data_IF_627541679051
#
_entry.id   IF_627541679051
#
_cell.length_a   1.000
_cell.length_b   1.000
_cell.length_c   1.000
_cell.angle_alpha   90.00
_cell.angle_beta   90.00
_cell.angle_gamma   90.00
#
_symmetry.space_group_name_H-M   'P 1'
#
loop_
_entity.id
_entity.type
_entity.pdbx_description
1 polymer ?
#
# COMPACT_ATOMS: atom_id res chain seq x y z
N UNK A 1 8.75 -50.98 -45.66
CA UNK A 1 8.65 -50.11 -46.63
C UNK A 1 8.46 -48.99 -45.39
N UNK A 2 9.30 -48.33 -44.61
CA UNK A 2 8.54 -47.20 -43.97
C UNK A 2 7.69 -45.90 -44.98
N UNK A 3 6.54 -45.50 -44.16
CA UNK A 3 5.88 -44.89 -45.12
C UNK A 3 6.71 -43.36 -45.07
N UNK A 4 6.63 -42.83 -46.24
CA UNK A 4 7.21 -41.49 -46.71
C UNK A 4 6.20 -40.42 -46.19
N UNK A 5 6.63 -39.59 -45.47
CA UNK A 5 6.24 -38.61 -44.91
C UNK A 5 6.61 -37.18 -45.58
N UNK A 6 5.34 -36.82 -46.28
CA UNK A 6 5.10 -35.30 -46.54
C UNK A 6 4.62 -34.51 -46.20
N UNK A 7 5.83 -33.40 -45.82
CA UNK A 7 5.62 -31.93 -45.92
C UNK A 7 5.17 -30.65 -46.61
N UNK A 8 4.68 -29.99 -45.95
CA UNK A 8 4.31 -28.77 -46.42
C UNK A 8 6.10 -28.20 -47.03
N UNK A 9 6.32 -27.21 -47.96
CA UNK A 9 7.58 -26.46 -48.09
C UNK A 9 7.89 -25.06 -47.21
N UNK A 10 8.82 -25.30 -46.59
CA UNK A 10 9.46 -24.57 -45.75
C UNK A 10 10.15 -23.31 -46.11
N UNK A 11 9.95 -22.19 -46.56
CA UNK A 11 10.38 -21.05 -47.15
C UNK A 11 11.01 -19.78 -46.34
N UNK A 12 10.94 -19.71 -44.89
CA UNK A 12 11.11 -18.68 -44.31
C UNK A 12 11.49 -17.07 -45.38
N UNK A 13 12.12 -17.04 -46.20
CA UNK A 13 12.80 -15.84 -47.11
C UNK A 13 11.90 -15.72 -48.55
N UNK A 14 11.22 -16.57 -48.36
CA UNK A 14 10.03 -16.43 -49.37
C UNK A 14 9.67 -14.94 -49.54
N UNK A 15 9.87 -14.32 -50.97
CA UNK A 15 9.75 -13.18 -51.38
C UNK A 15 8.05 -12.98 -51.83
N UNK A 16 7.51 -11.93 -50.92
CA UNK A 16 6.09 -11.62 -51.68
C UNK A 16 6.10 -10.77 -52.39
N UNK A 17 5.07 -10.71 -53.61
CA UNK A 17 5.38 -9.56 -54.65
C UNK A 17 4.75 -8.47 -54.43
N UNK A 18 3.53 -8.80 -53.57
CA UNK A 18 2.66 -7.54 -53.28
C UNK A 18 2.50 -7.47 -51.51
N UNK A 19 2.39 -6.38 -50.48
CA UNK A 19 2.00 -6.70 -49.70
C UNK A 19 0.59 -7.42 -49.27
N UNK A 20 0.62 -7.88 -48.38
CA UNK A 20 -0.64 -8.42 -47.81
C UNK A 20 -1.69 -7.27 -47.40
N UNK A 21 -2.84 -7.58 -47.11
CA UNK A 21 -4.21 -6.79 -46.49
C UNK A 21 -3.43 -7.57 -45.08
N UNK A 22 -2.58 -6.60 -44.19
CA UNK A 22 -3.15 -6.96 -42.91
C UNK A 22 -4.50 -7.40 -41.96
N UNK A 23 -5.05 -6.32 -42.32
CA UNK A 23 -6.65 -6.54 -41.86
C UNK A 23 -6.76 -8.33 -41.90
N UNK A 24 -6.75 -8.91 -42.63
CA UNK A 24 -7.20 -10.38 -43.27
C UNK A 24 -6.58 -11.37 -42.43
N UNK A 25 -5.32 -10.60 -41.30
CA UNK A 25 -4.68 -11.64 -40.91
C UNK A 25 -5.27 -11.50 -38.82
N UNK A 26 -5.68 -10.68 -39.16
CA UNK A 26 -6.53 -10.76 -37.77
C UNK A 26 -8.06 -11.06 -37.58
N UNK A 27 -8.47 -11.91 -36.45
CA UNK A 27 -9.78 -12.13 -36.55
C UNK A 27 -10.90 -11.10 -36.86
N UNK A 28 -11.96 -11.33 -37.03
CA UNK A 28 -12.85 -10.87 -37.27
C UNK A 28 -13.70 -10.09 -35.71
N UNK A 29 -13.43 -10.95 -34.94
CA UNK A 29 -13.80 -11.05 -33.20
C UNK A 29 -12.83 -10.72 -32.67
N UNK A 30 -11.67 -10.09 -33.14
CA UNK A 30 -10.80 -9.24 -32.12
C UNK A 30 -10.83 -7.93 -31.56
N UNK A 31 -10.70 -7.62 -30.06
CA UNK A 31 -10.97 -6.37 -29.88
C UNK A 31 -10.27 -5.30 -30.62
N UNK A 32 -9.38 -5.51 -31.14
CA UNK A 32 -8.58 -4.42 -31.98
C UNK A 32 -9.73 -3.96 -32.63
N UNK A 33 -10.58 -4.55 -33.73
CA UNK A 33 -11.63 -3.92 -34.14
C UNK A 33 -12.81 -2.86 -33.28
N UNK A 34 -12.88 -3.83 -31.74
CA UNK A 34 -13.68 -2.66 -31.25
C UNK A 34 -13.11 -0.99 -30.75
N UNK A 35 -11.80 -1.37 -30.79
CA UNK A 35 -10.99 0.04 -30.49
C UNK A 35 -11.04 0.61 -31.55
N UNK A 36 -10.79 0.32 -32.98
CA UNK A 36 -10.95 1.01 -34.15
C UNK A 36 -12.41 1.60 -34.58
N UNK A 37 -12.94 1.17 -33.88
CA UNK A 37 -14.83 1.52 -34.18
C UNK A 37 -14.78 2.46 -33.37
N UNK A 38 -14.38 2.25 -31.99
CA UNK A 38 -14.85 3.55 -30.64
C UNK A 38 -14.24 4.96 -30.84
N UNK A 39 -13.06 4.91 -31.60
CA UNK A 39 -12.09 5.77 -31.99
C UNK A 39 -12.55 6.49 -32.96
N UNK A 40 -13.02 5.59 -33.95
CA UNK A 40 -13.43 6.22 -35.08
C UNK A 40 -14.89 7.18 -34.94
N UNK A 41 -15.62 6.66 -34.14
CA UNK A 41 -17.40 7.53 -33.78
C UNK A 41 -16.43 8.49 -32.83
N UNK A 42 -15.19 8.83 -32.03
CA UNK A 42 -15.37 9.92 -31.09
C UNK A 42 -14.87 11.44 -31.71
N UNK A 43 -15.87 12.51 -31.44
CA UNK A 43 -15.34 13.63 -32.33
C UNK A 43 -13.79 14.73 -31.04
N UNK A 44 -13.30 14.29 -32.10
CA UNK A 44 -11.43 14.70 -32.13
C UNK A 44 -11.25 16.12 -31.81
N UNK A 45 -12.56 16.98 -32.26
CA UNK A 45 -12.19 18.30 -32.67
C UNK A 45 -11.44 19.56 -31.52
N UNK A 46 -11.64 18.88 -30.50
CA UNK A 46 -10.44 19.36 -29.19
C UNK A 46 -9.44 19.44 -29.74
N UNK A 47 -9.09 17.74 -29.69
CA UNK A 47 -7.51 17.49 -30.05
C UNK A 47 -7.07 18.27 -31.25
N UNK A 48 -7.84 18.99 -31.96
CA UNK A 48 -6.64 19.04 -33.33
C UNK A 48 -6.67 20.77 -32.80
N UNK A 49 -7.64 21.30 -31.92
CA UNK A 49 -6.85 22.90 -31.28
C UNK A 49 -5.53 22.57 -30.51
N UNK A 50 -5.34 21.58 -30.60
CA UNK A 50 -3.84 21.39 -29.34
C UNK A 50 -2.69 21.30 -30.37
N UNK A 51 -2.51 21.17 -32.02
CA UNK A 51 -1.86 20.94 -33.34
C UNK A 51 -1.41 22.27 -33.70
N UNK A 52 -0.16 23.05 -34.34
CA UNK A 52 0.27 23.62 -34.84
C UNK A 52 -0.01 23.22 -36.26
N UNK A 53 -0.08 25.09 -37.11
CA UNK A 53 -0.51 24.65 -38.68
C UNK A 53 0.73 24.48 -39.54
N UNK A 54 1.71 25.17 -38.68
CA UNK A 54 3.21 25.59 -39.16
C UNK A 54 4.30 23.95 -38.60
N UNK A 55 4.77 23.45 -39.52
CA UNK A 55 6.59 22.79 -38.86
C UNK A 55 6.11 21.61 -39.56
N UNK A 56 6.71 20.37 -38.95
CA UNK A 56 6.31 18.71 -39.27
C UNK A 56 5.72 18.57 -39.22
N UNK A 57 4.67 18.03 -40.20
CA UNK A 57 3.27 16.75 -40.39
C UNK A 57 3.41 16.09 -38.83
N UNK A 58 2.18 16.35 -37.93
CA UNK A 58 2.32 15.43 -36.72
C UNK A 58 1.39 14.66 -37.46
N UNK A 59 1.39 12.98 -36.50
CA UNK A 59 0.95 11.98 -36.50
C UNK A 59 -0.32 12.20 -36.00
N UNK A 60 -1.62 11.11 -36.99
CA UNK A 60 -2.62 11.69 -36.84
C UNK A 60 -3.03 11.51 -35.55
N UNK A 61 -4.35 11.91 -34.71
CA UNK A 61 -4.69 11.58 -33.35
C UNK A 61 -5.54 10.68 -33.34
N UNK A 62 -6.13 10.29 -34.05
CA UNK A 62 -7.27 9.07 -34.20
C UNK A 62 -6.15 7.65 -34.04
N UNK A 63 -5.06 7.82 -34.54
CA UNK A 63 -4.24 6.79 -34.66
C UNK A 63 -2.95 6.44 -33.26
N UNK A 64 -2.64 7.71 -32.61
CA UNK A 64 -1.95 7.83 -31.55
C UNK A 64 -2.57 7.48 -30.86
N UNK A 65 -4.03 7.47 -30.85
CA UNK A 65 -5.31 7.39 -29.60
C UNK A 65 -5.56 5.83 -29.82
N UNK A 66 -6.02 5.09 -30.59
CA UNK A 66 -5.76 4.20 -30.94
C UNK A 66 -4.60 2.84 -30.43
N UNK A 67 -3.58 3.33 -30.61
CA UNK A 67 -2.36 2.18 -30.48
C UNK A 67 -2.10 2.80 -28.93
N UNK A 68 -2.44 3.69 -28.00
CA UNK A 68 -2.37 4.21 -26.81
C UNK A 68 -3.48 3.50 -26.19
N UNK A 69 -4.60 3.37 -26.61
CA UNK A 69 -6.06 2.46 -26.02
C UNK A 69 -6.11 1.26 -26.07
N UNK A 70 -5.39 0.46 -27.25
CA UNK A 70 -5.17 -0.78 -27.06
C UNK A 70 -3.87 -1.65 -26.30
N UNK A 71 -2.52 -0.68 -26.01
CA UNK A 71 -1.77 -1.03 -25.38
C UNK A 71 -2.58 -1.02 -23.65
N UNK A 72 -2.95 -0.48 -23.56
CA UNK A 72 -3.59 -0.17 -22.26
C UNK A 72 -4.61 -1.72 -21.69
N UNK A 73 -5.26 -1.61 -22.87
CA UNK A 73 -6.16 -2.93 -22.71
C UNK A 73 -5.17 -3.88 -22.03
N UNK A 74 -4.37 -4.27 -22.84
CA UNK A 74 -3.13 -5.10 -22.86
C UNK A 74 -2.21 -4.97 -21.44
N UNK A 75 -2.49 -4.14 -20.57
CA UNK A 75 -1.80 -3.78 -19.71
C UNK A 75 -0.03 -3.49 -19.71
N UNK A 76 0.02 -2.27 -21.02
CA UNK A 76 0.80 -2.30 -21.50
C UNK A 76 1.35 -0.55 -21.72
N UNK A 77 1.61 0.01 -20.37
CA UNK A 77 1.48 1.20 -20.18
C UNK A 77 3.35 1.63 -20.69
N UNK A 78 4.67 1.07 -20.40
CA UNK A 78 5.39 1.76 -21.22
C UNK A 78 5.69 2.09 -22.83
N UNK A 79 6.10 3.37 -22.81
CA UNK A 79 5.96 4.28 -24.13
C UNK A 79 6.82 3.14 -25.17
N UNK A 80 8.30 2.92 -24.37
CA UNK A 80 9.17 2.20 -24.85
C UNK A 80 8.40 0.34 -25.14
N UNK A 81 8.17 0.10 -24.79
CA UNK A 81 7.09 -0.90 -25.06
C UNK A 81 5.92 -1.11 -25.94
N UNK A 82 5.26 0.11 -26.30
CA UNK A 82 4.69 0.41 -27.42
C UNK A 82 5.46 0.88 -28.23
N UNK A 83 6.38 1.47 -28.33
CA UNK A 83 7.34 1.27 -29.70
C UNK A 83 7.61 0.33 -30.21
N UNK A 84 7.99 -1.30 -29.60
CA UNK A 84 8.58 -2.23 -30.28
C UNK A 84 7.67 -2.57 -30.65
N UNK A 85 6.24 -2.94 -30.05
CA UNK A 85 5.14 -3.57 -30.35
C UNK A 85 4.92 -3.05 -31.86
N UNK A 86 4.73 -1.84 -32.19
CA UNK A 86 4.42 -0.64 -33.48
C UNK A 86 5.04 -1.40 -34.78
N UNK A 87 6.35 -2.33 -34.27
CA UNK A 87 6.99 -2.81 -34.79
C UNK A 87 6.81 -4.59 -35.62
N UNK A 88 6.38 -5.07 -34.29
CA UNK A 88 6.58 -6.94 -34.40
C UNK A 88 5.50 -7.33 -33.98
N UNK A 89 4.09 -6.48 -33.85
CA UNK A 89 2.87 -7.04 -33.19
C UNK A 89 1.67 -6.25 -34.33
N UNK A 90 0.83 -7.55 -34.78
CA UNK A 90 0.50 -7.34 -36.26
C UNK A 90 -0.72 -6.23 -35.84
N UNK A 91 -1.70 -6.08 -34.16
CA UNK A 91 -2.64 -5.63 -34.32
C UNK A 91 -2.39 -3.88 -33.69
N UNK A 92 -1.48 -3.78 -33.45
CA UNK A 92 -0.63 -2.18 -33.56
C UNK A 92 0.02 -1.67 -34.63
N UNK A 93 0.56 -2.63 -35.67
CA UNK A 93 0.63 -2.55 -36.91
C UNK A 93 -0.34 -1.79 -37.61
N UNK A 94 -1.33 -2.55 -37.62
CA UNK A 94 -2.97 -2.32 -38.24
C UNK A 94 -3.35 -1.06 -37.86
N UNK A 95 -3.33 -0.66 -36.03
CA UNK A 95 -4.44 0.63 -35.59
C UNK A 95 -2.71 1.43 -35.81
N UNK A 96 -1.89 1.42 -36.35
CA UNK A 96 -0.97 2.64 -36.58
C UNK A 96 -1.05 2.87 -38.35
N UNK A 97 -1.82 2.00 -39.25
CA UNK A 97 -1.45 1.98 -40.63
C UNK A 97 -0.12 2.00 -40.85
N UNK A 98 1.05 1.06 -39.95
CA UNK A 98 2.37 0.88 -40.72
C UNK A 98 3.15 2.36 -39.94
N UNK A 99 2.95 3.13 -39.89
CA UNK A 99 3.69 4.13 -38.93
C UNK A 99 4.01 4.13 -37.59
N UNK A 100 5.42 3.98 -37.27
CA UNK A 100 6.26 4.05 -36.01
C UNK A 100 6.71 5.17 -35.03
N UNK A 101 5.47 5.91 -34.96
CA UNK A 101 5.97 6.89 -33.83
C UNK A 101 6.88 5.92 -32.65
N UNK A 102 8.21 7.26 -32.21
CA UNK A 102 9.04 6.59 -31.35
C UNK A 102 8.08 7.03 -30.18
N UNK A 103 9.46 6.49 -29.12
CA UNK A 103 8.49 6.30 -27.73
C UNK A 103 8.38 8.15 -27.23
N UNK A 104 9.66 8.90 -27.68
CA UNK A 104 9.02 10.13 -27.61
C UNK A 104 7.91 11.00 -27.66
N UNK A 105 7.96 10.81 -28.85
CA UNK A 105 6.62 10.71 -29.30
C UNK A 105 5.31 10.78 -28.95
N UNK A 106 5.08 9.43 -28.76
CA UNK A 106 4.22 8.54 -27.98
C UNK A 106 3.98 9.39 -26.53
N UNK A 107 4.99 9.65 -25.81
CA UNK A 107 5.26 9.78 -24.21
C UNK A 107 4.54 11.60 -24.66
N UNK A 108 4.89 12.46 -25.62
CA UNK A 108 4.56 14.09 -25.69
C UNK A 108 3.19 13.88 -26.09
N UNK A 109 2.49 13.18 -27.04
CA UNK A 109 1.46 12.43 -27.19
C UNK A 109 0.45 12.27 -25.91
N UNK A 110 0.45 11.37 -24.79
CA UNK A 110 0.14 11.36 -23.67
C UNK A 110 -0.30 12.30 -22.75
N UNK A 111 0.90 13.44 -22.92
CA UNK A 111 1.13 14.50 -21.65
C UNK A 111 0.47 15.05 -22.07
N UNK A 112 -0.03 15.71 -23.22
CA UNK A 112 -0.85 16.30 -24.05
C UNK A 112 -1.80 16.67 -24.13
N UNK A 113 -3.00 15.41 -24.38
CA UNK A 113 -4.03 14.85 -24.02
C UNK A 113 -4.37 14.48 -22.57
N UNK A 114 -3.45 14.73 -21.65
CA UNK A 114 -4.09 14.00 -20.34
C UNK A 114 -5.16 13.67 -19.75
N UNK A 115 -6.00 15.25 -19.94
CA UNK A 115 -7.20 15.34 -19.44
C UNK A 115 -8.10 14.95 -20.76
N UNK A 116 -7.79 14.79 -21.61
CA UNK A 116 -9.10 14.36 -22.87
C UNK A 116 -9.21 12.70 -23.02
N UNK A 117 -8.19 12.14 -22.79
CA UNK A 117 -7.79 10.70 -22.92
C UNK A 117 -8.41 10.24 -21.37
N UNK A 118 -8.85 11.10 -20.35
CA UNK A 118 -9.51 10.00 -19.21
C UNK A 118 -10.77 10.39 -19.38
N UNK A 119 -11.18 11.53 -19.81
CA UNK A 119 -12.46 11.67 -20.55
C UNK A 119 -13.09 10.56 -21.43
N UNK A 120 -12.24 10.40 -22.45
CA UNK A 120 -12.80 9.65 -23.20
C UNK A 120 -12.08 7.86 -22.83
N UNK A 121 -11.72 7.99 -21.95
CA UNK A 121 -11.49 6.36 -21.00
C UNK A 121 -12.99 6.27 -20.53
N UNK A 122 -13.19 7.27 -19.88
CA UNK A 122 -14.55 7.04 -19.00
C UNK A 122 -15.49 6.97 -19.35
N UNK A 123 -15.41 7.79 -20.65
CA UNK A 123 -17.39 7.40 -21.81
C UNK A 123 -17.02 5.95 -22.15
N UNK A 124 -15.92 5.89 -22.71
CA UNK A 124 -15.55 3.90 -23.34
C UNK A 124 -16.18 2.90 -22.25
N UNK A 125 -15.66 3.28 -20.62
CA UNK A 125 -15.96 2.29 -19.39
C UNK A 125 -17.44 2.33 -19.42
N UNK A 126 -18.21 3.60 -19.41
CA UNK A 126 -19.16 3.98 -19.32
C UNK A 126 -20.39 3.17 -20.49
N UNK A 127 -20.12 3.16 -21.87
CA UNK A 127 -20.66 2.29 -22.95
C UNK A 127 -20.58 0.81 -22.78
N UNK A 128 -19.01 0.37 -22.21
CA UNK A 128 -18.62 -1.05 -22.37
C UNK A 128 -19.62 -1.57 -20.89
N UNK A 129 -20.22 -0.63 -19.56
CA UNK A 129 -20.72 -1.24 -18.78
C UNK A 129 -22.46 -1.12 -19.12
N UNK A 130 -22.72 -0.07 -20.18
CA UNK A 130 -24.44 0.11 -19.97
C UNK A 130 -24.61 -1.33 -21.48
N UNK A 131 -23.83 -1.74 -22.17
CA UNK A 131 -23.36 -2.85 -23.16
C UNK A 131 -24.12 -4.10 -22.46
N UNK A 132 -23.33 -3.86 -20.95
CA UNK A 132 -23.51 -5.22 -20.45
C UNK A 132 -21.95 -6.04 -20.49
N UNK A 133 -21.32 -5.25 -21.20
CA UNK A 133 -19.66 -6.37 -21.36
C UNK A 133 -18.85 -5.83 -20.24
N UNK A 134 -18.59 -5.52 -19.53
CA UNK A 134 -18.36 -5.62 -18.16
C UNK A 134 -19.29 -4.49 -16.90
N UNK A 135 -18.84 -5.15 -15.56
CA UNK A 135 -19.24 -5.14 -14.58
C UNK A 135 -18.68 -3.72 -13.81
N UNK A 136 -19.31 -2.81 -13.11
CA UNK A 136 -18.93 -1.87 -12.39
C UNK A 136 -18.82 -2.58 -10.62
N UNK A 137 -19.39 -3.63 -10.75
CA UNK A 137 -19.90 -3.68 -9.10
C UNK A 137 -18.96 -4.21 -8.01
N UNK A 138 -17.48 -4.35 -8.43
CA UNK A 138 -16.15 -5.21 -8.17
C UNK A 138 -14.99 -4.18 -8.19
N UNK A 139 -14.88 -3.30 -7.39
CA UNK A 139 -13.46 -2.82 -7.82
C UNK A 139 -12.32 -3.23 -6.89
N UNK A 140 -11.10 -3.07 -8.01
CA UNK A 140 -10.06 -3.99 -7.20
C UNK A 140 -8.81 -2.56 -6.94
N UNK A 141 -8.64 -2.55 -6.28
CA UNK A 141 -7.63 -1.55 -5.77
C UNK A 141 -6.37 -2.26 -5.31
N UNK A 142 -5.11 -2.55 -6.19
CA UNK A 142 -3.98 -2.94 -5.94
C UNK A 142 -2.83 -1.59 -5.26
N UNK A 143 -2.78 -2.75 -4.13
CA UNK A 143 -1.86 -1.94 -2.84
C UNK A 143 -0.91 -1.87 -3.62
N UNK A 144 0.15 -0.63 -3.40
CA UNK A 144 2.07 -0.04 -3.74
C UNK A 144 2.47 -0.38 -2.54
N UNK A 145 3.09 -1.42 -2.47
CA UNK A 145 4.30 -1.97 -0.75
C UNK A 145 5.42 -0.58 -1.10
N UNK A 146 5.93 0.37 0.03
CA UNK A 146 6.65 1.33 0.17
C UNK A 146 7.58 0.68 1.02
N UNK A 147 8.95 1.06 1.08
CA UNK A 147 9.69 0.72 2.57
C UNK A 147 9.84 2.01 3.14
N UNK A 148 9.36 1.70 4.31
CA UNK A 148 9.68 2.93 5.29
C UNK A 148 11.15 3.06 5.42
N UNK A 149 11.51 4.53 6.21
CA UNK A 149 12.58 4.73 6.96
C UNK A 149 12.97 4.64 8.30
N UNK A 150 11.90 3.98 8.56
CA UNK A 150 12.00 3.65 9.97
C UNK A 150 12.82 2.34 10.85
N UNK A 151 13.67 2.18 11.62
CA UNK A 151 14.80 1.77 12.46
C UNK A 151 13.41 0.22 12.37
N UNK A 152 14.24 -0.95 11.90
CA UNK A 152 13.50 -2.43 12.09
C UNK A 152 13.44 -2.63 13.48
N UNK A 153 14.76 -2.46 15.01
CA UNK A 153 14.92 -2.59 15.98
C UNK A 153 13.94 -2.03 16.81
N UNK A 154 13.11 -0.90 16.22
CA UNK A 154 12.48 0.00 17.27
C UNK A 154 11.00 -0.36 17.17
N UNK A 155 10.77 -1.34 16.48
CA UNK A 155 8.98 -1.91 16.99
C UNK A 155 8.75 -2.58 17.83
N UNK A 156 7.41 -1.69 18.06
CA UNK A 156 6.49 -2.37 20.22
C UNK A 156 5.80 -3.08 18.83
N UNK A 157 5.65 -4.18 19.77
CA UNK A 157 4.34 -5.52 19.37
C UNK A 157 3.39 -5.63 20.85
N UNK A 158 2.38 -6.15 19.94
CA UNK A 158 1.44 -5.77 21.34
C UNK A 158 1.59 -6.49 22.03
N UNK A 159 1.50 -8.10 21.44
CA UNK A 159 1.77 -9.61 22.53
C UNK A 159 3.16 -9.34 23.43
N UNK A 160 4.47 -8.99 23.08
CA UNK A 160 4.92 -8.26 23.85
C UNK A 160 4.90 -7.62 25.03
N UNK A 161 3.80 -5.96 24.59
CA UNK A 161 3.68 -5.10 25.70
C UNK A 161 2.58 -5.71 26.50
N UNK A 162 1.46 -6.70 25.94
CA UNK A 162 -0.03 -7.50 27.10
C UNK A 162 0.95 -8.33 28.20
N UNK A 163 2.25 -9.16 27.66
CA UNK A 163 2.56 -10.22 28.38
C UNK A 163 3.75 -9.42 29.43
N UNK A 164 4.17 -8.20 29.44
CA UNK A 164 4.94 -7.60 30.03
C UNK A 164 4.11 -7.14 30.89
N UNK A 165 2.87 -6.43 30.36
CA UNK A 165 1.79 -5.76 31.15
C UNK A 165 1.80 -6.82 32.34
N UNK A 166 1.07 -7.75 32.03
CA UNK A 166 0.31 -8.68 33.15
C UNK A 166 1.61 -9.27 34.22
N UNK A 167 2.41 -9.34 33.69
CA UNK A 167 4.04 -9.74 34.65
C UNK A 167 4.19 -8.47 35.50
N UNK A 168 4.25 -7.78 34.96
CA UNK A 168 4.20 -6.54 36.02
C UNK A 168 3.35 -6.39 36.75
N UNK A 169 2.22 -6.37 36.70
CA UNK A 169 0.88 -6.39 37.47
C UNK A 169 1.08 -7.17 38.42
N UNK A 170 1.39 -8.98 38.07
CA UNK A 170 1.60 -10.11 39.06
C UNK A 170 2.39 -9.45 40.04
N UNK A 171 3.82 -8.80 39.35
CA UNK A 171 4.52 -8.27 40.41
C UNK A 171 4.52 -7.53 41.68
N UNK A 172 3.25 -6.40 41.34
CA UNK A 172 2.82 -5.50 41.77
C UNK A 172 2.06 -5.78 42.56
N UNK A 173 1.28 -6.97 42.66
CA UNK A 173 0.36 -7.89 43.14
C UNK A 173 1.30 -8.53 44.43
N UNK A 174 2.24 -9.07 43.94
CA UNK A 174 3.02 -9.83 45.02
C UNK A 174 3.96 -8.82 46.15
N UNK A 175 4.31 -7.74 45.44
CA UNK A 175 5.32 -6.69 46.47
C UNK A 175 3.84 -6.07 47.56
N UNK A 176 2.78 -5.61 47.01
CA UNK A 176 1.36 -5.27 47.70
C UNK A 176 1.03 -6.28 48.78
N UNK A 177 1.25 -7.55 48.41
CA UNK A 177 0.98 -8.46 49.37
C UNK A 177 2.23 -8.67 50.56
N UNK A 178 3.34 -8.49 50.13
CA UNK A 178 4.57 -8.55 51.07
C UNK A 178 4.02 -6.93 52.29
N UNK A 179 3.97 -5.88 50.86
CA UNK A 179 3.10 -4.49 52.16
C UNK A 179 2.55 -5.15 53.21
N UNK A 180 1.49 -5.38 52.90
CA UNK A 180 0.29 -5.86 53.86
C UNK A 180 0.83 -7.35 54.93
N UNK A 181 1.36 -8.01 54.50
CA UNK A 181 1.92 -8.97 55.45
C UNK A 181 3.18 -8.47 56.96
N UNK A 182 3.90 -6.78 56.01
CA UNK A 182 4.94 -6.04 56.91
C UNK A 182 4.30 -5.18 57.72
N UNK A 183 3.06 -4.90 57.39
CA UNK A 183 1.94 -4.06 58.13
C UNK A 183 1.46 -4.98 59.15
N UNK A 184 0.84 -5.82 59.11
CA UNK A 184 0.06 -6.89 60.07
C UNK A 184 1.60 -7.58 60.90
N UNK A 185 2.15 -7.49 61.04
CA UNK A 185 3.27 -7.92 61.66
C UNK A 185 3.64 -6.72 62.25
N UNK A 186 3.94 -5.51 62.01
CA UNK A 186 3.91 -4.40 62.52
C UNK A 186 3.06 -4.31 63.93
N UNK A 187 1.93 -4.07 63.20
CA UNK A 187 0.18 -3.70 64.30
C UNK A 187 0.25 -4.82 65.35
N UNK A 188 1.52 -6.00 65.45
CA UNK A 188 1.03 -6.62 66.44
C UNK A 188 1.41 -6.02 67.91
N UNK A 189 1.87 -4.55 67.68
CA UNK A 189 2.46 -4.12 68.89
C UNK A 189 1.94 -2.77 68.80
N UNK A 190 0.12 -2.86 69.74
CA UNK A 190 -0.39 -2.19 69.93
C UNK A 190 -2.26 -2.15 70.09
N UNK A 191 -2.83 -2.43 70.61
CA UNK A 191 -4.30 -2.22 70.81
C UNK A 191 -5.13 -1.00 70.40
N UNK A 192 -5.85 -0.96 69.86
CA UNK A 192 -7.05 -0.47 69.87
C UNK A 192 -8.19 -0.40 68.62
N UNK A 193 -9.27 -1.32 68.31
CA UNK A 193 -9.98 -0.35 67.36
C UNK A 193 -10.87 0.89 67.40
N UNK A 194 -10.87 1.45 66.45
CA UNK A 194 -12.05 3.13 66.09
C UNK A 194 -12.09 3.38 64.68
N UNK A 195 -13.20 3.01 63.79
CA UNK A 195 -13.49 3.16 62.76
C UNK A 195 -13.37 4.56 62.72
N UNK A 196 -13.16 5.37 61.28
CA UNK A 196 -12.92 6.44 61.18
C UNK A 196 -13.36 6.91 59.06
N UNK A 197 -14.20 7.72 59.21
CA UNK A 197 -14.93 8.56 58.25
C UNK A 197 -13.90 9.45 57.22
N UNK A 198 -13.71 9.67 56.31
CA UNK A 198 -12.83 9.97 55.08
C UNK A 198 -12.62 11.50 55.96
N UNK A 199 -13.44 12.23 56.28
CA UNK A 199 -12.88 13.70 57.08
C UNK A 199 -11.60 13.40 58.01
N UNK A 200 -11.57 12.77 58.54
CA UNK A 200 -10.18 11.94 59.64
C UNK A 200 -9.15 11.53 58.99
N UNK A 201 -8.94 10.86 57.51
CA UNK A 201 -8.52 10.76 56.64
C UNK A 201 -7.11 12.14 56.47
N UNK A 202 -8.10 13.06 56.38
CA UNK A 202 -6.89 14.46 55.62
C UNK A 202 -6.20 15.11 56.95
N UNK A 203 -6.76 14.90 58.05
CA UNK A 203 -6.10 15.54 59.13
C UNK A 203 -4.86 14.43 59.58
N UNK A 204 -4.63 12.92 59.79
CA UNK A 204 -4.17 11.94 59.99
C UNK A 204 -2.74 12.06 58.69
N UNK A 205 -3.37 12.43 57.44
CA UNK A 205 -2.46 12.92 56.44
C UNK A 205 -1.73 13.75 56.78
N UNK A 206 -1.84 14.95 57.32
CA UNK A 206 -1.26 16.07 57.38
C UNK A 206 -0.13 15.93 59.19
N UNK A 207 -0.62 15.32 59.88
CA UNK A 207 -0.06 15.00 61.30
C UNK A 207 1.04 13.82 60.89
N UNK A 208 0.80 12.59 60.24
CA UNK A 208 1.60 12.00 59.34
C UNK A 208 2.68 12.45 58.21
N UNK A 209 2.36 13.64 57.70
CA UNK A 209 3.26 14.46 57.24
C UNK A 209 4.86 15.05 58.30
N UNK A 210 4.08 15.36 59.08
CA UNK A 210 4.47 16.10 60.34
C UNK A 210 5.54 14.58 61.16
N UNK A 211 4.94 13.82 61.46
CA UNK A 211 5.43 12.55 62.26
C UNK A 211 6.81 11.85 61.17
N UNK A 212 6.83 11.96 59.49
CA UNK A 212 7.70 11.52 58.62
C UNK A 212 9.04 12.06 58.55
N UNK A 213 9.33 12.89 59.23
CA UNK A 213 10.58 13.99 59.59
C UNK A 213 11.64 12.98 60.25
N UNK A 214 11.24 12.27 60.96
CA UNK A 214 12.32 11.40 61.99
C UNK A 214 11.90 10.41 61.85
N UNK A 215 12.04 9.54 60.46
CA UNK A 215 12.87 7.87 60.85
C UNK A 215 13.45 7.50 59.27
N UNK A 216 14.38 7.23 59.15
CA UNK A 216 14.92 6.61 57.76
C UNK A 216 15.23 5.65 57.52
N UNK A 217 15.07 4.53 56.31
CA UNK A 217 15.48 4.18 55.46
C UNK A 217 14.61 2.61 54.89
N UNK A 218 14.21 1.92 55.30
CA UNK A 218 13.22 0.66 55.24
C UNK A 218 12.33 1.47 53.96
N UNK A 219 11.47 2.33 54.38
CA UNK A 219 10.14 2.52 53.59
C UNK A 219 10.49 3.17 52.51
N UNK A 220 11.34 3.78 52.28
CA UNK A 220 11.74 4.30 50.92
C UNK A 220 12.21 3.85 49.80
N UNK A 221 12.45 2.47 50.05
CA UNK A 221 13.10 1.73 48.81
C UNK A 221 11.73 0.54 48.01
N UNK A 222 10.56 -0.15 48.86
CA UNK A 222 9.26 -0.06 48.73
C UNK A 222 8.74 0.94 47.38
N UNK A 223 8.27 2.14 48.27
CA UNK A 223 7.91 3.63 47.73
C UNK A 223 8.06 3.63 46.18
N UNK A 224 9.96 3.41 46.46
CA UNK A 224 10.56 3.89 44.73
C UNK A 224 10.40 2.68 43.95
N UNK A 225 10.34 2.04 44.39
CA UNK A 225 9.90 0.36 43.42
C UNK A 225 8.78 0.87 43.40
N UNK A 226 7.41 1.10 43.78
CA UNK A 226 6.33 1.04 43.18
C UNK A 226 6.33 2.28 42.44
N UNK A 227 6.96 3.51 42.53
CA UNK A 227 7.23 4.38 41.45
C UNK A 227 7.81 3.83 40.59
N UNK A 228 8.38 3.23 40.23
CA UNK A 228 9.14 2.60 38.71
C UNK A 228 7.80 1.79 38.29
N UNK A 229 7.15 1.12 39.23
CA UNK A 229 6.25 -0.16 38.64
C UNK A 229 5.20 0.83 37.95
N UNK A 230 4.88 2.01 38.81
CA UNK A 230 3.60 2.98 38.06
C UNK A 230 4.21 3.69 36.69
N UNK A 231 5.40 4.02 36.88
CA UNK A 231 5.89 4.61 35.29
C UNK A 231 5.78 3.50 34.72
N UNK A 232 6.15 2.51 34.73
CA UNK A 232 6.16 1.25 33.51
C UNK A 232 5.13 1.15 33.65
N UNK A 233 4.25 1.02 33.58
CA UNK A 233 2.64 1.06 33.48
C UNK A 233 2.21 1.57 32.56
N UNK A 234 2.14 3.01 32.94
CA UNK A 234 1.78 4.35 32.32
C UNK A 234 2.84 4.00 31.04
N UNK A 235 4.11 3.79 30.72
CA UNK A 235 4.89 3.02 29.81
C UNK A 235 3.93 2.52 28.83
N UNK A 236 3.68 1.01 28.88
CA UNK A 236 2.71 0.15 28.53
C UNK A 236 1.28 0.63 28.36
N UNK A 237 0.60 1.51 29.21
CA UNK A 237 -0.87 1.64 28.41
C UNK A 237 -0.68 2.75 27.62
N UNK A 238 0.18 3.70 27.55
CA UNK A 238 0.44 4.52 26.32
C UNK A 238 1.25 3.64 24.95
N UNK A 239 1.76 2.69 24.92
CA UNK A 239 2.01 1.79 24.15
C UNK A 239 0.53 1.23 23.32
N UNK A 240 -0.19 1.26 24.11
CA UNK A 240 -1.67 0.01 23.70
C UNK A 240 -2.49 1.11 23.16
N UNK A 241 -2.17 2.56 23.67
CA UNK A 241 -3.44 3.61 23.37
C UNK A 241 -2.47 3.88 21.63
N UNK A 242 -1.04 3.99 21.80
CA UNK A 242 -0.74 4.48 20.23
C UNK A 242 -0.91 3.04 18.83
N UNK A 243 -1.13 1.92 19.38
CA UNK A 243 -1.23 0.74 18.89
C UNK A 243 -2.81 1.26 18.55
N UNK A 244 -3.59 0.96 18.93
CA UNK A 244 -5.10 0.93 18.81
C UNK A 244 -5.24 -0.29 18.20
N UNK A 245 -5.64 -0.60 17.18
CA UNK A 245 -6.42 -1.86 17.05
C UNK A 245 -5.25 -2.88 15.82
N UNK A 246 -3.57 -1.70 15.97
CA UNK A 246 -2.53 -2.33 15.38
C UNK A 246 -1.79 -3.50 15.90
N UNK A 247 -1.20 -4.52 15.64
CA UNK A 247 -0.32 -5.30 16.35
C UNK A 247 0.78 -4.82 16.83
N UNK A 248 1.30 -3.97 15.48
CA UNK A 248 2.71 -3.38 15.83
C UNK A 248 3.23 -2.00 15.64
N UNK A 249 3.77 -1.02 15.98
CA UNK A 249 4.29 -0.03 15.53
C UNK A 249 5.24 0.38 15.31
N UNK A 250 6.20 1.86 14.88
CA UNK A 250 7.83 1.98 15.29
C UNK A 250 7.74 2.62 15.98
N UNK A 251 8.27 2.99 16.83
CA UNK A 251 9.00 4.48 17.83
C UNK A 251 8.98 5.52 17.10
N UNK A 252 10.02 5.31 15.62
CA UNK A 252 9.99 6.33 14.84
C UNK A 252 9.15 6.96 13.58
N UNK A 253 8.05 6.16 13.74
CA UNK A 253 7.35 6.57 12.30
C UNK A 253 5.83 5.75 12.84
N UNK A 254 5.25 5.92 13.83
CA UNK A 254 3.85 5.40 14.09
C UNK A 254 3.51 4.91 13.03
N UNK A 255 3.42 5.54 11.92
CA UNK A 255 2.18 5.12 10.83
C UNK A 255 2.58 3.75 10.17
N UNK A 256 3.99 3.56 10.10
CA UNK A 256 4.78 2.34 9.40
C UNK A 256 4.37 0.77 10.46
N UNK A 257 4.52 -0.03 9.22
CA UNK A 257 4.23 -1.17 10.00
C UNK A 257 4.93 -2.30 9.05
N UNK A 258 5.06 -3.39 9.94
CA UNK A 258 5.68 -4.60 9.45
C UNK A 258 5.66 -5.03 8.72
N UNK A 259 5.45 -5.06 7.15
CA UNK A 259 5.15 -6.05 6.33
C UNK A 259 6.22 -6.97 5.20
N UNK A 260 6.00 -7.54 4.59
CA UNK A 260 6.51 -8.45 3.40
C UNK A 260 6.26 -7.58 1.95
N UNK A 261 7.86 -7.10 1.94
CA UNK A 261 7.82 -6.21 0.48
C UNK A 261 7.89 -6.73 -0.74
N UNK A 262 7.34 -6.79 -1.63
CA UNK A 262 7.37 -7.18 -2.83
C UNK A 262 8.68 -6.86 -3.63
N UNK A 263 9.34 -5.85 -3.55
CA UNK A 263 10.87 -5.67 -3.79
C UNK A 263 11.76 -5.17 -3.07
N UNK A 264 12.12 -6.31 -2.35
CA UNK A 264 13.75 -5.79 -1.52
C UNK A 264 14.76 -5.86 -2.13
N UNK A 265 16.08 -5.01 -1.86
CA UNK A 265 16.90 -4.79 -2.59
C UNK A 265 17.76 -6.12 -2.24
N UNK A 266 17.42 -7.44 -1.38
CA UNK A 266 18.03 -8.04 -1.10
C UNK A 266 17.26 -9.46 -1.39
N UNK A 267 16.06 -9.08 -2.37
CA UNK A 267 15.09 -10.34 -2.57
C UNK A 267 15.22 -11.23 -1.37
N UNK A 268 15.48 -11.35 -0.18
CA UNK A 268 15.21 -12.37 0.97
C UNK A 268 13.85 -12.96 1.06
N UNK A 269 13.04 -11.54 1.19
CA UNK A 269 11.54 -11.80 1.67
C UNK A 269 11.33 -11.58 3.10
N UNK A 270 12.53 -11.24 3.86
CA UNK A 270 12.39 -10.18 4.74
C UNK A 270 11.15 -9.66 4.90
N UNK A 271 10.25 -9.57 6.29
CA UNK A 271 9.51 -8.42 6.78
C UNK A 271 10.06 -7.18 6.82
N UNK A 272 9.54 -5.79 6.21
CA UNK A 272 10.66 -4.77 6.77
C UNK A 272 9.38 -3.57 7.36
N UNK A 273 9.75 -2.45 7.88
CA UNK A 273 9.10 -1.57 7.92
C UNK A 273 8.84 -0.57 6.78
N UNK A 274 7.13 -0.52 6.66
CA UNK A 274 6.71 -0.19 5.07
C UNK A 274 5.19 0.37 5.39
N UNK A 275 4.67 0.91 4.21
CA UNK A 275 3.54 1.47 4.02
C UNK A 275 2.59 0.52 3.32
N UNK A 276 1.14 0.47 3.27
CA UNK A 276 0.35 -0.32 2.08
C UNK A 276 -0.05 1.02 1.67
N UNK A 277 0.71 1.80 0.48
CA UNK A 277 -0.33 2.92 -0.13
C UNK A 277 -1.13 2.41 -1.38
N UNK A 278 -2.53 2.48 -0.68
CA UNK A 278 -3.67 2.13 -1.79
C UNK A 278 -4.37 3.93 -2.26
N UNK A 279 -4.35 4.05 -3.76
CA UNK A 279 -4.40 5.30 -4.20
C UNK A 279 -5.47 5.37 -4.90
#
# INVERSE_FOLDING_TARGET
>A
MPAKTHFRDYAPNQTVLFPGRIDENIAANDPVHVVNTVVDNLNLDNFKKLYKATGRCPYHPKMMLRVIIYAYMNNIYSCRKIERLLLRDIHHIWLSGNEHPDFITINRFRNRVKEEINNVFTQLVLVLADKGLISLDVEYIDGTKIESRANKYTFVWRKTVEKNRTKLMDKIRILLEQVDETITQENSTKDTPIEFTPAMLSDIVNELKEALEHQPVTKDKEQKELEEHRDKLMEYDNHLDTLGERNSYSKTDPDATFMRMKEDAMRNGQTKPGYNLQI
#
